data_IF_283643534538
#
_entry.id   IF_283643534538
#
_cell.length_a   1.000
_cell.length_b   1.000
_cell.length_c   1.000
_cell.angle_alpha   90.00
_cell.angle_beta   90.00
_cell.angle_gamma   90.00
#
_symmetry.space_group_name_H-M   'P 1'
#
loop_
_entity.id
_entity.type
_entity.pdbx_description
1 polymer ?
#
# COMPACT_ATOMS: atom_id res chain seq x y z
N UNK A 1 -1.87 27.81 73.97
CA UNK A 1 -2.11 27.72 73.25
C UNK A 1 -1.56 27.43 71.81
N UNK A 2 -2.29 26.08 71.16
CA UNK A 2 -1.16 25.75 70.05
C UNK A 2 -2.52 25.32 69.08
N UNK A 3 -2.82 25.83 68.22
CA UNK A 3 -3.44 26.04 66.57
C UNK A 3 -3.38 25.24 66.04
N UNK A 4 -4.08 23.72 65.94
CA UNK A 4 -3.76 22.46 64.74
C UNK A 4 -4.49 22.85 63.42
N UNK A 5 -3.86 23.36 62.44
CA UNK A 5 -4.31 23.52 61.41
C UNK A 5 -4.24 21.77 61.05
N UNK A 6 -5.78 21.61 60.27
CA UNK A 6 -6.08 20.61 59.56
C UNK A 6 -6.00 21.04 57.97
N UNK A 7 -4.92 20.55 57.36
CA UNK A 7 -4.54 20.66 55.77
C UNK A 7 -5.59 19.60 55.31
N UNK A 8 -6.86 19.41 54.89
CA UNK A 8 -7.45 18.22 54.23
C UNK A 8 -6.86 18.12 52.79
N UNK A 9 -5.74 17.25 52.24
CA UNK A 9 -5.63 17.21 50.72
C UNK A 9 -6.63 16.70 49.94
N UNK A 10 -7.19 17.02 49.48
CA UNK A 10 -8.09 16.47 48.29
C UNK A 10 -7.17 16.06 46.82
N UNK A 11 -7.97 14.21 46.46
CA UNK A 11 -6.72 13.68 45.52
C UNK A 11 -8.12 14.01 44.87
N UNK A 12 -7.04 14.77 43.32
CA UNK A 12 -7.87 15.21 42.48
C UNK A 12 -7.63 14.04 41.75
N UNK A 13 -8.64 13.06 41.63
CA UNK A 13 -8.56 11.74 40.86
C UNK A 13 -8.89 12.27 39.44
N UNK A 14 -7.70 12.58 38.69
CA UNK A 14 -8.06 12.34 37.20
C UNK A 14 -8.92 11.64 36.38
N UNK A 15 -10.00 11.65 36.09
CA UNK A 15 -10.90 10.95 35.64
C UNK A 15 -10.26 10.99 33.88
N UNK A 16 -9.23 9.80 33.92
CA UNK A 16 -8.81 9.21 32.46
C UNK A 16 -10.09 8.98 32.26
N UNK A 17 -10.92 9.60 31.32
CA UNK A 17 -11.52 9.10 30.15
C UNK A 17 -11.23 8.31 29.51
N UNK A 18 -11.26 6.80 29.12
CA UNK A 18 -10.95 5.90 28.47
C UNK A 18 -11.54 5.89 27.52
N UNK A 19 -11.36 6.81 26.51
CA UNK A 19 -12.05 7.13 25.10
C UNK A 19 -11.85 5.49 25.26
N UNK A 20 -13.25 4.79 25.36
CA UNK A 20 -12.99 3.13 23.96
C UNK A 20 -12.45 3.80 22.81
N UNK A 21 -11.61 3.04 22.41
CA UNK A 21 -10.75 3.23 21.05
C UNK A 21 -12.23 2.68 20.06
N UNK A 22 -12.59 3.62 19.10
CA UNK A 22 -13.70 3.03 18.29
C UNK A 22 -13.15 2.29 17.43
N UNK A 23 -12.80 1.02 17.66
CA UNK A 23 -12.95 -0.08 16.68
C UNK A 23 -13.08 0.21 15.38
N UNK A 24 -12.26 0.81 14.93
CA UNK A 24 -12.79 1.03 13.04
C UNK A 24 -13.20 -0.31 12.32
N UNK A 25 -14.16 -0.70 12.07
CA UNK A 25 -14.61 -1.93 11.75
C UNK A 25 -14.74 -1.49 9.63
N UNK A 26 -14.04 -1.06 9.58
CA UNK A 26 -13.66 -0.47 8.08
C UNK A 26 -12.65 -1.96 7.90
N UNK A 27 -12.40 -2.60 6.92
CA UNK A 27 -11.29 -3.27 6.30
C UNK A 27 -10.07 -2.84 6.45
N UNK A 28 -8.83 -3.70 7.11
CA UNK A 28 -7.42 -2.96 6.66
C UNK A 28 -7.10 -2.49 5.07
N UNK A 29 -7.32 -3.13 3.94
CA UNK A 29 -7.61 -2.19 3.01
C UNK A 29 -8.41 -1.28 2.46
N UNK A 30 -8.73 -0.37 3.25
CA UNK A 30 -9.51 0.77 3.28
C UNK A 30 -8.79 2.23 2.79
N UNK A 31 -8.98 2.70 1.97
CA UNK A 31 -8.41 3.97 1.40
C UNK A 31 -8.42 5.05 2.78
N UNK A 32 -7.94 5.52 3.55
CA UNK A 32 -7.90 6.48 4.52
C UNK A 32 -6.83 7.52 3.97
N UNK A 33 -6.28 7.62 3.37
CA UNK A 33 -5.32 8.79 2.84
C UNK A 33 -5.85 9.21 1.44
N UNK A 34 -5.97 8.06 0.57
CA UNK A 34 -6.26 8.38 -1.14
C UNK A 34 -5.41 9.24 -2.35
N UNK A 35 -4.24 9.80 -1.62
CA UNK A 35 -3.36 10.84 -2.61
C UNK A 35 -2.84 9.91 -3.56
N UNK A 36 -2.67 10.73 -4.87
CA UNK A 36 -2.19 9.93 -5.84
C UNK A 36 -1.25 10.96 -6.11
N UNK A 37 0.52 10.30 -6.36
CA UNK A 37 1.45 10.95 -6.82
C UNK A 37 1.70 10.99 -8.24
N UNK A 38 1.75 10.98 -9.07
CA UNK A 38 2.75 11.29 -10.59
C UNK A 38 3.61 11.93 -10.75
N UNK A 39 3.93 10.91 -11.61
CA UNK A 39 5.52 11.45 -12.17
C UNK A 39 5.58 10.80 -13.59
N UNK A 40 6.00 11.42 -14.81
CA UNK A 40 6.55 10.90 -16.20
C UNK A 40 7.91 10.89 -16.37
N UNK A 41 8.57 9.80 -16.89
CA UNK A 41 9.61 9.23 -17.28
C UNK A 41 10.01 8.47 -18.67
N UNK A 42 10.45 9.59 -19.85
CA UNK A 42 10.51 8.78 -21.03
C UNK A 42 8.29 8.55 -21.52
N UNK A 43 8.58 7.25 -21.91
CA UNK A 43 7.28 6.75 -22.15
C UNK A 43 6.22 6.38 -21.09
N UNK A 44 6.98 6.14 -19.86
CA UNK A 44 6.00 5.55 -18.59
C UNK A 44 5.69 6.77 -18.07
N UNK A 45 4.40 6.36 -17.28
CA UNK A 45 3.53 7.51 -16.20
C UNK A 45 3.89 6.69 -15.15
N UNK A 46 4.14 7.07 -13.95
CA UNK A 46 3.85 6.42 -13.05
C UNK A 46 3.32 6.91 -11.49
N UNK A 47 2.45 6.07 -10.98
CA UNK A 47 2.01 6.80 -10.29
C UNK A 47 1.58 5.74 -9.13
N UNK A 48 2.31 6.81 -7.60
CA UNK A 48 2.10 6.23 -6.38
C UNK A 48 0.79 6.83 -5.40
N UNK A 49 -0.13 5.78 -5.98
CA UNK A 49 -1.59 5.63 -4.50
C UNK A 49 -1.54 5.29 -3.15
N UNK A 50 -1.11 6.67 -2.10
CA UNK A 50 -0.63 6.40 -0.80
C UNK A 50 -2.61 5.71 -0.53
N UNK A 51 -2.50 4.53 -0.08
CA UNK A 51 -3.95 3.77 0.99
C UNK A 51 -3.81 4.36 2.32
N UNK A 52 -3.12 3.90 2.73
CA UNK A 52 -3.16 4.20 4.09
C UNK A 52 -1.55 4.20 4.87
N UNK A 53 -1.03 5.61 5.24
CA UNK A 53 0.07 6.08 5.34
C UNK A 53 0.46 5.72 7.34
N UNK A 54 -0.58 5.28 7.80
CA UNK A 54 -0.17 4.45 9.12
C UNK A 54 0.27 2.97 9.05
N UNK A 55 -0.37 2.14 8.01
CA UNK A 55 -0.09 0.82 8.42
C UNK A 55 0.71 0.27 6.70
N UNK A 56 1.41 1.23 6.00
CA UNK A 56 2.86 1.04 4.74
C UNK A 56 2.00 0.59 3.82
N UNK A 57 0.64 1.30 3.27
CA UNK A 57 -0.24 0.87 2.64
C UNK A 57 -0.05 1.82 1.11
N UNK A 58 0.00 1.22 -0.16
CA UNK A 58 0.21 1.93 -1.06
C UNK A 58 0.08 1.07 -2.75
N UNK A 59 -0.54 1.62 -3.72
CA UNK A 59 -0.87 0.99 -4.51
C UNK A 59 0.76 2.02 -5.52
N UNK A 60 1.14 0.99 -6.44
CA UNK A 60 2.49 1.54 -7.22
C UNK A 60 1.46 0.94 -8.54
N UNK A 61 1.25 1.87 -9.78
CA UNK A 61 1.16 1.59 -10.71
C UNK A 61 2.31 2.29 -11.87
N UNK A 62 3.03 1.64 -12.55
CA UNK A 62 3.30 1.79 -13.82
C UNK A 62 2.90 2.13 -15.34
N UNK A 63 2.02 2.78 -16.13
CA UNK A 63 1.96 2.83 -17.02
C UNK A 63 2.94 2.95 -18.03
N UNK A 64 3.18 2.24 -19.88
CA UNK A 64 3.60 2.14 -20.46
C UNK A 64 3.09 2.83 -21.80
N UNK A 65 3.36 3.78 -22.16
CA UNK A 65 2.81 4.73 -23.70
C UNK A 65 3.80 4.72 -25.05
N UNK A 66 4.51 3.59 -25.00
CA UNK A 66 5.40 3.64 -26.04
C UNK A 66 5.26 3.07 -27.08
N UNK A 67 6.63 2.83 -27.68
CA UNK A 67 6.56 2.03 -28.62
C UNK A 67 6.36 0.87 -29.15
N UNK A 68 6.43 0.08 -28.39
CA UNK A 68 6.16 -1.31 -28.34
C UNK A 68 4.53 -1.68 -28.37
N UNK A 69 4.19 -1.04 -28.25
CA UNK A 69 2.33 -1.39 -28.20
C UNK A 69 2.04 -1.14 -29.46
N UNK A 70 2.43 -0.17 -30.53
CA UNK A 70 2.31 0.07 -31.85
C UNK A 70 2.70 -1.36 -32.60
N UNK A 71 3.56 -2.58 -31.98
CA UNK A 71 4.22 -3.50 -32.87
C UNK A 71 3.54 -4.83 -32.06
N UNK A 72 3.61 -4.46 -30.50
CA UNK A 72 2.71 -5.74 -29.85
C UNK A 72 1.74 -5.44 -28.55
N UNK A 73 0.58 -6.50 -28.78
CA UNK A 73 -0.20 -6.39 -27.82
C UNK A 73 0.13 -6.57 -26.12
N UNK A 74 -0.71 -5.44 -25.86
CA UNK A 74 -0.49 -5.29 -24.40
C UNK A 74 0.32 -6.26 -23.54
N UNK A 75 -0.35 -7.44 -23.73
CA UNK A 75 -0.10 -8.51 -22.83
C UNK A 75 0.92 -9.34 -23.44
N UNK A 76 1.76 -9.00 -24.20
CA UNK A 76 2.38 -9.97 -24.86
C UNK A 76 3.94 -8.06 -24.39
N UNK A 77 3.70 -7.74 -23.98
CA UNK A 77 4.63 -6.39 -23.41
C UNK A 77 4.80 -6.78 -21.86
N UNK A 78 6.26 -6.90 -21.19
CA UNK A 78 6.78 -6.63 -20.28
C UNK A 78 7.49 -6.07 -19.53
N UNK A 79 6.98 -5.09 -18.32
CA UNK A 79 7.48 -3.99 -17.78
C UNK A 79 8.98 -4.46 -16.37
N UNK A 80 9.84 -4.14 -17.17
CA UNK A 80 11.04 -3.64 -15.95
C UNK A 80 10.41 -2.86 -14.60
N UNK A 81 10.62 -3.36 -13.63
CA UNK A 81 10.84 -1.86 -12.53
C UNK A 81 11.53 -2.62 -11.46
N UNK A 82 12.43 -1.38 -10.96
CA UNK A 82 13.15 -1.30 -9.98
C UNK A 82 12.57 -0.37 -8.74
N UNK A 83 12.30 -0.89 -8.11
CA UNK A 83 12.27 0.34 -5.99
C UNK A 83 13.08 0.23 -5.39
N UNK A 84 13.95 1.70 -5.28
CA UNK A 84 14.67 1.50 -4.16
C UNK A 84 15.86 0.38 -4.29
N UNK A 85 16.02 0.13 -5.53
CA UNK A 85 17.11 -1.35 -5.45
C UNK A 85 16.58 -2.67 -5.97
N UNK A 86 15.63 -2.42 -5.29
CA UNK A 86 14.76 -4.31 -5.59
C UNK A 86 14.42 -4.38 -6.80
N UNK A 87 14.39 -5.49 -7.82
CA UNK A 87 13.63 -5.21 -9.38
C UNK A 87 12.81 -7.04 -9.16
N UNK A 88 11.84 -6.22 -10.60
CA UNK A 88 10.93 -7.10 -11.22
C UNK A 88 10.71 -7.10 -12.19
N UNK A 89 10.35 -8.40 -13.24
CA UNK A 89 10.28 -8.54 -14.59
C UNK A 89 8.62 -8.66 -14.50
N UNK A 90 7.90 -7.99 -14.79
CA UNK A 90 6.13 -8.16 -14.79
C UNK A 90 5.82 -7.85 -16.09
N UNK A 91 4.22 -9.16 -16.08
CA UNK A 91 3.24 -9.04 -17.35
C UNK A 91 3.23 -7.55 -17.43
N UNK A 92 2.61 -7.15 -18.21
CA UNK A 92 1.45 -5.91 -18.34
C UNK A 92 0.36 -6.39 -18.71
N UNK A 93 -0.61 -5.73 -18.23
CA UNK A 93 -2.17 -6.04 -17.98
C UNK A 93 -2.56 -4.49 -19.33
N UNK A 94 -3.42 -5.34 -20.21
CA UNK A 94 -4.34 -4.36 -21.12
C UNK A 94 -4.77 -3.13 -20.38
N UNK A 95 -4.52 -1.65 -20.28
CA UNK A 95 -5.50 -0.74 -19.36
C UNK A 95 -6.47 -0.16 -20.17
N UNK A 96 -7.35 0.35 -19.09
CA UNK A 96 -8.40 1.29 -19.66
C UNK A 96 -8.54 2.26 -20.40
N UNK A 97 -7.10 2.62 -20.36
CA UNK A 97 -6.62 4.31 -20.70
C UNK A 97 -5.66 4.26 -21.88
N UNK A 98 -5.92 2.88 -22.52
CA UNK A 98 -4.74 2.50 -23.82
C UNK A 98 -3.67 3.20 -23.62
N UNK A 99 -3.44 1.84 -22.20
CA UNK A 99 -1.72 1.78 -21.83
C UNK A 99 -1.33 0.45 -21.84
N UNK A 100 -0.56 -0.08 -21.37
CA UNK A 100 0.13 -1.32 -21.10
C UNK A 100 0.75 -1.36 -19.72
N UNK A 101 0.25 -1.66 -18.86
CA UNK A 101 0.12 -1.26 -17.43
C UNK A 101 0.39 -2.48 -15.86
N UNK A 102 1.51 -2.34 -14.78
CA UNK A 102 1.53 -3.37 -13.85
C UNK A 102 0.77 -2.28 -12.63
N UNK A 103 -0.17 -3.28 -11.76
CA UNK A 103 -0.17 -2.58 -10.89
C UNK A 103 0.61 -3.29 -9.47
N UNK A 104 1.12 -3.15 -8.73
CA UNK A 104 1.50 -3.50 -7.34
C UNK A 104 1.23 -2.97 -6.42
N UNK A 105 0.67 -3.97 -5.10
CA UNK A 105 0.19 -3.26 -3.85
C UNK A 105 0.91 -3.72 -2.66
N UNK A 106 1.11 -3.09 -1.82
CA UNK A 106 2.29 -2.81 -0.66
C UNK A 106 1.47 -3.51 0.89
N UNK A 107 -0.14 -3.66 0.15
CA UNK A 107 -0.97 -3.94 1.70
C UNK A 107 -1.72 -4.94 1.76
N UNK A 108 -2.58 -5.23 2.62
CA UNK A 108 -3.51 -6.60 2.67
C UNK A 108 -4.68 -6.13 1.57
N UNK A 109 -5.20 -6.86 0.97
CA UNK A 109 -5.86 -6.87 -0.11
C UNK A 109 -7.12 -8.12 0.06
N UNK A 110 -8.60 -8.24 -0.99
CA UNK A 110 -9.26 -8.75 -0.65
C UNK A 110 -10.05 -9.40 0.66
N UNK A 111 -10.15 -8.08 1.17
CA UNK A 111 -10.39 -8.74 2.56
C UNK A 111 -11.67 -8.79 3.04
N UNK A 112 -12.22 -9.81 3.78
CA UNK A 112 -13.25 -10.32 4.22
C UNK A 112 -13.61 -10.07 5.75
N UNK A 113 -15.01 -9.91 5.88
CA UNK A 113 -15.01 -9.95 7.24
C UNK A 113 -15.71 -11.24 7.59
N UNK A 114 -14.74 -12.04 8.95
CA UNK A 114 -15.45 -13.87 9.14
C UNK A 114 -15.79 -12.96 10.46
N UNK A 115 -17.23 -13.24 10.64
CA UNK A 115 -18.17 -13.27 11.89
C UNK A 115 -17.96 -14.35 12.88
N UNK A 116 -18.12 -14.40 14.09
CA UNK A 116 -18.21 -15.07 15.39
C UNK A 116 -19.81 -15.69 15.67
N UNK A 117 -20.50 -16.20 14.46
CA UNK A 117 -21.40 -16.68 14.34
C UNK A 117 -22.14 -17.41 13.22
N UNK A 118 -21.05 -17.47 11.96
CA UNK A 118 -20.95 -18.12 10.83
C UNK A 118 -22.12 -17.62 9.70
N UNK A 119 -22.04 -16.22 9.62
CA UNK A 119 -22.76 -14.83 8.69
C UNK A 119 -21.50 -14.78 8.16
N UNK A 120 -21.12 -16.01 6.98
CA UNK A 120 -20.06 -15.19 5.97
C UNK A 120 -19.15 -16.16 5.09
N UNK A 121 -20.30 -16.88 4.17
CA UNK A 121 -20.49 -17.92 3.52
C UNK A 121 -19.36 -18.02 1.91
N UNK A 122 -18.04 -17.42 3.15
CA UNK A 122 -16.22 -17.62 2.58
C UNK A 122 -15.89 -18.53 3.33
N UNK A 123 -15.29 -19.60 1.94
CA UNK A 123 -14.22 -20.60 2.60
C UNK A 123 -13.18 -19.96 3.34
N UNK A 124 -12.26 -19.01 3.05
CA UNK A 124 -11.52 -18.12 3.66
C UNK A 124 -11.48 -17.98 5.25
N UNK A 125 -12.59 -17.84 5.40
CA UNK A 125 -13.63 -17.71 6.95
C UNK A 125 -13.52 -19.56 7.67
N UNK A 126 -13.57 -20.65 6.99
CA UNK A 126 -13.59 -22.08 7.82
C UNK A 126 -12.13 -21.97 8.92
N UNK A 127 -12.68 -22.75 9.69
CA UNK A 127 -11.59 -23.34 10.81
C UNK A 127 -11.42 -21.95 11.87
N UNK A 128 -11.69 -20.73 11.28
CA UNK A 128 -10.95 -19.30 12.27
C UNK A 128 -11.41 -19.60 13.60
N UNK A 129 -10.85 -19.55 14.59
CA UNK A 129 -11.16 -19.33 16.31
C UNK A 129 -10.92 -18.05 16.51
N UNK A 130 -12.44 -17.50 17.00
CA UNK A 130 -12.59 -16.37 17.61
C UNK A 130 -12.14 -16.21 18.99
N UNK A 131 -11.82 -14.76 19.29
CA UNK A 131 -11.62 -14.44 21.12
C UNK A 131 -12.97 -14.48 21.64
N UNK A 132 -12.84 -15.21 22.76
CA UNK A 132 -14.21 -14.58 23.87
C UNK A 132 -14.60 -12.83 23.53
N UNK A 133 -15.87 -12.67 23.76
CA UNK A 133 -16.27 -11.21 23.15
C UNK A 133 -16.05 -11.36 21.95
N UNK A 134 -15.37 -11.71 21.17
CA UNK A 134 -15.32 -10.77 19.74
C UNK A 134 -16.10 -11.14 18.95
N UNK A 135 -16.74 -10.18 18.28
CA UNK A 135 -17.62 -9.75 17.30
C UNK A 135 -17.06 -10.18 15.53
N UNK A 136 -15.97 -11.07 15.34
CA UNK A 136 -15.11 -11.42 14.19
C UNK A 136 -13.82 -10.58 13.82
N UNK A 137 -13.35 -11.09 12.94
CA UNK A 137 -12.32 -10.60 12.37
C UNK A 137 -11.81 -10.55 11.19
N UNK A 138 -11.10 -9.28 10.35
CA UNK A 138 -10.51 -9.32 9.12
C UNK A 138 -9.88 -10.88 8.47
N UNK A 139 -10.33 -10.99 7.56
CA UNK A 139 -9.04 -12.19 7.50
C UNK A 139 -9.05 -11.28 5.64
N UNK A 140 -7.67 -10.98 4.69
CA UNK A 140 -7.08 -10.20 3.83
C UNK A 140 -6.26 -11.23 3.50
N UNK A 141 -5.87 -11.06 2.03
CA UNK A 141 -4.47 -12.02 1.24
C UNK A 141 -3.40 -10.71 1.27
N UNK A 142 -2.24 -11.68 1.38
CA UNK A 142 -0.80 -11.17 1.77
C UNK A 142 -0.28 -10.18 0.12
N UNK A 143 0.61 -9.69 0.21
CA UNK A 143 1.28 -9.29 -0.66
C UNK A 143 2.15 -10.51 -1.44
N UNK A 144 1.99 -10.30 -2.75
CA UNK A 144 3.10 -11.65 -3.53
C UNK A 144 4.73 -11.48 -3.00
N UNK A 145 5.28 -12.65 -3.48
CA UNK A 145 6.67 -12.71 -2.80
C UNK A 145 7.33 -11.68 -3.37
N UNK A 146 7.02 -11.34 -4.82
CA UNK A 146 7.58 -10.18 -5.59
C UNK A 146 7.03 -9.30 -5.17
N UNK A 147 5.46 -8.58 -4.80
CA UNK A 147 5.84 -6.93 -4.21
C UNK A 147 6.45 -7.00 -2.88
N UNK A 148 6.21 -8.30 -1.64
CA UNK A 148 6.97 -8.17 -0.74
C UNK A 148 8.38 -7.73 -1.21
N UNK A 149 9.02 -7.92 -2.21
CA UNK A 149 10.56 -8.05 -2.51
C UNK A 149 10.90 -6.62 -2.56
N UNK A 150 9.73 -6.39 -3.84
CA UNK A 150 10.00 -5.03 -4.34
C UNK A 150 9.96 -3.49 -3.22
N UNK A 151 8.98 -3.74 -2.52
CA UNK A 151 8.50 -2.57 -1.11
C UNK A 151 9.19 -3.25 -0.16
N UNK A 152 10.28 -3.93 0.11
CA UNK A 152 11.00 -4.06 1.21
C UNK A 152 11.56 -2.75 1.47
N UNK A 153 11.70 -2.10 1.04
CA UNK A 153 13.28 -0.49 1.10
C UNK A 153 12.12 0.57 1.07
N UNK A 154 10.53 0.41 0.80
CA UNK A 154 9.63 1.77 0.19
C UNK A 154 9.36 2.20 1.58
N UNK A 155 9.31 1.66 2.41
CA UNK A 155 8.45 2.09 3.85
C UNK A 155 9.63 2.32 4.41
N UNK A 156 10.00 2.95 5.80
CA UNK A 156 10.91 2.83 7.16
C UNK A 156 10.39 2.15 8.08
N UNK A 157 11.19 1.49 9.18
CA UNK A 157 11.03 0.99 10.75
C UNK A 157 9.41 1.53 11.29
N UNK A 158 9.05 2.49 10.85
CA UNK A 158 8.02 3.39 11.29
C UNK A 158 6.69 3.55 10.47
N UNK A 159 7.01 2.45 9.36
CA UNK A 159 5.92 2.27 8.07
C UNK A 159 5.83 3.88 7.23
N UNK A 160 6.39 4.27 7.62
CA UNK A 160 5.86 5.66 6.64
C UNK A 160 6.94 5.49 5.46
N UNK A 161 6.33 6.32 4.15
CA UNK A 161 6.80 6.09 3.23
C UNK A 161 8.06 6.44 3.22
N UNK A 162 9.42 6.13 2.56
CA UNK A 162 10.62 6.87 1.99
C UNK A 162 10.23 7.24 0.50
N UNK A 163 11.40 7.74 0.43
CA UNK A 163 11.28 8.53 -1.13
C UNK A 163 11.20 6.96 -1.78
N UNK A 164 10.74 7.07 -3.02
CA UNK A 164 10.91 5.90 -4.19
C UNK A 164 11.61 6.29 -5.58
N UNK A 165 12.95 5.76 -5.12
CA UNK A 165 13.48 5.51 -6.51
C UNK A 165 13.08 4.75 -7.28
N UNK A 166 12.53 4.89 -8.45
CA UNK A 166 12.32 3.84 -9.58
C UNK A 166 12.87 4.00 -11.01
N UNK A 167 13.17 2.64 -11.28
CA UNK A 167 13.97 2.67 -12.49
C UNK A 167 12.49 1.78 -13.59
N UNK A 168 12.58 1.96 -14.34
CA UNK A 168 11.86 1.45 -15.35
C UNK A 168 12.53 1.10 -16.95
N UNK A 169 11.63 0.32 -17.75
CA UNK A 169 12.17 -0.37 -18.94
C UNK A 169 10.75 -1.06 -19.20
N UNK A 170 10.54 -1.12 -20.87
CA UNK A 170 9.68 -2.23 -21.35
C UNK A 170 10.57 -2.96 -22.51
N UNK A 171 9.55 -4.31 -22.19
CA UNK A 171 10.68 -5.21 -23.29
C UNK A 171 9.05 -5.95 -24.02
N UNK A 172 9.73 -6.31 -25.16
CA UNK A 172 8.73 -7.52 -26.22
C UNK A 172 9.37 -8.45 -26.89
N UNK A 173 9.69 -9.48 -26.92
CA UNK A 173 10.21 -10.12 -27.78
C UNK A 173 11.86 -10.07 -28.11
N UNK A 174 12.31 -9.37 -26.97
CA UNK A 174 14.24 -9.25 -26.99
C UNK A 174 14.25 -7.58 -27.62
N UNK A 175 12.85 -6.74 -27.95
CA UNK A 175 13.17 -5.65 -28.56
C UNK A 175 12.94 -4.71 -26.98
N UNK A 176 14.02 -3.86 -26.73
CA UNK A 176 13.56 -2.77 -25.34
C UNK A 176 13.38 -1.35 -25.96
N UNK A 177 12.31 -1.11 -24.98
CA UNK A 177 12.01 0.60 -24.62
C UNK A 177 12.87 1.23 -23.53
N UNK A 178 14.07 1.50 -23.79
CA UNK A 178 14.77 2.44 -22.71
C UNK A 178 15.71 3.72 -22.67
N UNK A 179 15.96 4.63 -21.85
CA UNK A 179 16.89 5.68 -22.22
C UNK A 179 17.67 4.86 -22.86
N UNK A 180 18.42 4.58 -24.30
CA UNK A 180 19.60 4.85 -25.08
C UNK A 180 20.60 3.62 -24.46
N UNK A 181 19.63 2.22 -23.32
CA UNK A 181 20.69 1.30 -22.84
C UNK A 181 21.11 1.35 -21.95
N UNK A 182 20.21 2.67 -21.42
CA UNK A 182 19.92 2.55 -19.81
C UNK A 182 18.04 2.45 -19.40
N UNK A 183 17.93 2.29 -18.10
CA UNK A 183 16.61 2.98 -17.55
C UNK A 183 16.17 4.08 -17.73
N UNK A 184 14.95 4.41 -17.57
CA UNK A 184 14.16 5.83 -17.56
C UNK A 184 14.07 5.48 -15.84
N UNK A 185 14.34 6.67 -15.40
CA UNK A 185 14.41 7.09 -14.11
C UNK A 185 12.83 7.72 -14.01
N UNK A 186 13.19 7.72 -12.65
CA UNK A 186 11.82 9.14 -11.79
C UNK A 186 12.14 8.77 -10.17
N UNK A 187 11.52 9.86 -9.57
CA UNK A 187 11.62 9.53 -7.83
C UNK A 187 10.12 10.28 -7.58
N UNK A 188 9.86 10.07 -6.60
CA UNK A 188 8.94 10.51 -5.86
C UNK A 188 9.20 10.71 -4.34
N UNK A 189 9.19 11.99 -3.91
CA UNK A 189 9.51 12.03 -3.03
C UNK A 189 8.81 11.37 -1.50
N UNK A 190 9.39 11.53 -0.09
CA UNK A 190 8.67 11.00 0.80
C UNK A 190 7.30 11.68 0.98
N UNK A 191 5.98 10.48 1.66
CA UNK A 191 5.26 11.27 1.98
C UNK A 191 4.89 11.18 3.30
N UNK A 192 4.41 12.00 4.50
CA UNK A 192 4.25 11.93 6.12
C UNK A 192 2.70 12.14 6.40
N UNK A 193 1.83 13.08 5.05
CA UNK A 193 1.11 13.03 5.57
C UNK A 193 -0.46 12.85 4.78
N UNK A 194 -1.47 12.68 5.29
CA UNK A 194 -2.46 12.84 4.09
C UNK A 194 -3.02 14.07 3.79
N UNK A 195 -2.39 15.25 3.43
CA UNK A 195 -2.93 16.43 2.93
C UNK A 195 -1.96 16.48 1.71
N UNK A 196 -2.76 17.43 0.85
CA UNK A 196 -2.31 17.99 -0.50
C UNK A 196 -1.53 19.36 -0.45
#
# INVERSE_FOLDING_TARGET
>A
MKTKFFLLALPLALGLSTREADASMYPPSYPTCGIVDSVETGPFEILRNSVDLYDAHALLTVAYRGYLRDMYPDNEINIYVQLNGNDAFLPASAGTNDDAYVVLDSGPRNCVWCSNGGYGGSSVCDGLTFPPYSSGQWVCGDMTPTEADLFYWAFNQNGAQNAWDIQVAAESHGNWDSNWGWNYAARLEPRLTCSY
#
